data_IF_250187433189
#
_entry.id   IF_250187433189
#
_cell.length_a   1.000
_cell.length_b   1.000
_cell.length_c   1.000
_cell.angle_alpha   90.00
_cell.angle_beta   90.00
_cell.angle_gamma   90.00
#
_symmetry.space_group_name_H-M   'P 1'
#
loop_
_entity.id
_entity.type
_entity.pdbx_description
1 polymer ?
#
# COMPACT_ATOMS: atom_id res chain seq x y z
N UNK A 1 -35.76 -55.81 0.78
CA UNK A 1 -36.07 -54.01 0.75
C UNK A 1 -34.74 -53.83 0.97
N UNK A 2 -34.03 -53.56 -0.43
CA UNK A 2 -32.58 -53.26 -0.48
C UNK A 2 -33.31 -51.36 -0.58
N UNK A 3 -32.63 -50.48 0.11
CA UNK A 3 -32.54 -49.00 -0.20
C UNK A 3 -31.61 -48.75 -0.71
N UNK A 4 -32.37 -47.95 -1.87
CA UNK A 4 -31.25 -47.38 -2.83
C UNK A 4 -30.96 -46.01 -2.49
N UNK A 5 -29.57 -45.69 -2.18
CA UNK A 5 -29.21 -44.81 -1.69
C UNK A 5 -28.75 -43.92 -3.01
N UNK A 6 -29.79 -43.20 -3.99
CA UNK A 6 -29.55 -42.03 -4.81
C UNK A 6 -28.71 -40.84 -3.77
N UNK A 7 -27.51 -41.09 -4.64
CA UNK A 7 -26.44 -39.97 -4.45
C UNK A 7 -26.84 -39.17 -4.98
N UNK A 8 -27.36 -37.44 -4.50
CA UNK A 8 -27.98 -36.66 -5.32
C UNK A 8 -26.23 -35.87 -5.74
N UNK A 9 -26.15 -35.40 -7.28
CA UNK A 9 -24.91 -34.54 -7.45
C UNK A 9 -24.86 -33.62 -6.68
N UNK A 10 -24.27 -33.28 -6.29
CA UNK A 10 -23.96 -31.66 -5.59
C UNK A 10 -24.14 -30.56 -7.22
N UNK A 11 -25.09 -30.00 -5.99
CA UNK A 11 -25.70 -28.88 -7.43
C UNK A 11 -24.53 -27.85 -7.62
N UNK A 12 -24.41 -27.80 -8.87
CA UNK A 12 -23.74 -25.98 -9.53
C UNK A 12 -23.80 -25.37 -8.27
N UNK A 13 -24.49 -24.80 -8.32
CA UNK A 13 -25.48 -23.89 -7.17
C UNK A 13 -24.43 -24.02 -5.75
N UNK A 14 -24.56 -25.11 -5.45
CA UNK A 14 -23.88 -25.53 -3.99
C UNK A 14 -22.41 -25.58 -4.01
N UNK A 15 -21.47 -25.78 -5.28
CA UNK A 15 -20.40 -25.50 -5.44
C UNK A 15 -20.06 -24.19 -5.30
N UNK A 16 -20.48 -23.51 -6.08
CA UNK A 16 -20.57 -22.26 -6.30
C UNK A 16 -20.62 -20.89 -4.71
N UNK A 17 -21.55 -21.30 -4.33
CA UNK A 17 -21.46 -20.47 -2.98
C UNK A 17 -20.85 -21.17 -1.68
N UNK A 18 -19.95 -22.19 -1.88
CA UNK A 18 -18.99 -23.12 -1.29
C UNK A 18 -17.63 -21.55 -1.81
N UNK A 19 -17.21 -21.82 -2.62
CA UNK A 19 -15.83 -20.78 -3.36
C UNK A 19 -16.48 -18.87 -2.88
N UNK A 20 -17.80 -18.70 -3.12
CA UNK A 20 -17.89 -17.44 -2.32
C UNK A 20 -17.48 -17.34 -1.23
N UNK A 21 -17.91 -18.34 0.39
CA UNK A 21 -17.12 -18.12 1.20
C UNK A 21 -15.93 -18.67 1.39
N UNK A 22 -15.37 -19.30 0.84
CA UNK A 22 -13.89 -19.20 0.71
C UNK A 22 -13.36 -18.21 0.45
N UNK A 23 -13.87 -17.15 -1.02
CA UNK A 23 -13.28 -16.26 -1.41
C UNK A 23 -13.35 -15.29 -0.31
N UNK A 24 -14.28 -14.98 0.52
CA UNK A 24 -14.92 -14.31 1.94
C UNK A 24 -13.95 -14.32 2.73
N UNK A 25 -13.79 -15.75 3.29
CA UNK A 25 -13.44 -15.92 4.28
C UNK A 25 -11.90 -15.44 4.33
N UNK A 26 -11.30 -15.99 3.12
CA UNK A 26 -9.84 -15.73 2.84
C UNK A 26 -9.23 -14.33 2.58
N UNK A 27 -10.27 -13.28 1.90
CA UNK A 27 -10.28 -12.03 2.08
C UNK A 27 -10.01 -11.28 3.47
N UNK A 28 -11.21 -11.46 4.13
CA UNK A 28 -10.94 -11.48 5.53
C UNK A 28 -9.76 -11.99 6.54
N UNK A 29 -9.13 -13.00 6.34
CA UNK A 29 -7.81 -13.25 7.04
C UNK A 29 -6.99 -12.73 6.53
N UNK A 30 -6.62 -12.05 5.35
CA UNK A 30 -5.36 -11.51 4.78
C UNK A 30 -5.89 -9.91 4.57
N UNK A 31 -6.75 -9.17 4.10
CA UNK A 31 -6.94 -8.00 4.32
C UNK A 31 -7.83 -6.81 5.38
N UNK A 32 -8.29 -7.49 6.26
CA UNK A 32 -8.96 -7.26 7.25
C UNK A 32 -8.77 -6.95 8.75
N UNK A 33 -8.02 -8.10 8.49
CA UNK A 33 -6.54 -8.36 10.24
C UNK A 33 -7.25 -7.78 11.15
N UNK A 34 -8.16 -9.15 12.01
CA UNK A 34 -9.10 -8.38 13.21
C UNK A 34 -10.22 -8.98 13.68
N UNK A 35 -10.73 -10.46 13.82
CA UNK A 35 -12.01 -10.54 13.95
C UNK A 35 -12.29 -10.65 15.53
N UNK A 36 -11.65 -10.27 16.40
CA UNK A 36 -11.66 -9.24 17.87
C UNK A 36 -10.94 -8.22 18.68
N UNK A 37 -10.23 -7.76 17.55
CA UNK A 37 -9.45 -6.94 17.98
C UNK A 37 -9.22 -5.21 17.27
N UNK A 38 -9.38 -4.38 18.34
CA UNK A 38 -9.49 -3.43 17.62
C UNK A 38 -8.17 -2.56 16.70
N UNK A 39 -7.36 -3.57 16.77
CA UNK A 39 -5.79 -3.33 15.20
C UNK A 39 -6.33 -2.97 14.20
N UNK A 40 -5.69 -2.19 13.62
CA UNK A 40 -5.33 -1.38 12.03
C UNK A 40 -5.43 -2.82 11.04
N UNK A 41 -5.40 -3.11 10.08
CA UNK A 41 -5.50 -3.80 8.77
C UNK A 41 -5.71 -2.93 7.48
N UNK A 42 -5.84 -3.32 6.37
CA UNK A 42 -5.41 -2.64 5.12
C UNK A 42 -7.51 -1.94 4.80
N UNK A 43 -8.34 -3.04 5.28
CA UNK A 43 -10.12 -2.66 4.60
C UNK A 43 -10.52 -2.92 6.11
N UNK A 44 -10.07 -2.23 7.17
CA UNK A 44 -10.60 -2.77 8.87
C UNK A 44 -12.35 -2.01 9.24
N UNK A 45 -12.53 -1.10 8.10
CA UNK A 45 -13.52 0.07 8.15
C UNK A 45 -14.82 -1.18 7.72
N UNK A 46 -14.29 -2.58 7.02
CA UNK A 46 -15.40 -3.55 6.56
C UNK A 46 -15.67 -4.21 8.28
N UNK A 47 -16.90 -4.04 8.75
CA UNK A 47 -17.15 -4.75 10.07
C UNK A 47 -17.11 -5.96 9.83
N UNK A 48 -16.24 -6.70 10.72
CA UNK A 48 -16.62 -7.84 10.48
C UNK A 48 -17.94 -8.34 11.26
N UNK A 49 -19.01 -7.96 11.80
CA UNK A 49 -20.13 -8.37 11.40
C UNK A 49 -21.08 -8.06 10.55
N UNK A 50 -20.41 -7.02 9.50
CA UNK A 50 -21.33 -7.09 8.44
C UNK A 50 -21.79 -8.22 7.49
N UNK A 51 -20.71 -9.22 7.70
CA UNK A 51 -20.04 -10.43 6.99
C UNK A 51 -21.29 -11.71 7.07
N UNK A 52 -21.55 -11.74 8.70
CA UNK A 52 -21.85 -12.67 9.62
C UNK A 52 -24.08 -12.29 9.32
N UNK A 53 -23.86 -10.94 9.42
CA UNK A 53 -25.93 -11.09 9.90
C UNK A 53 -26.52 -10.62 8.06
N UNK A 54 -26.16 -11.45 7.08
CA UNK A 54 -26.76 -11.14 6.41
C UNK A 54 -27.11 -9.82 5.86
N UNK A 55 -27.01 -8.94 6.39
CA UNK A 55 -26.99 -7.36 5.74
C UNK A 55 -25.74 -6.70 4.63
N UNK A 56 -24.87 -7.51 4.42
CA UNK A 56 -23.79 -6.93 3.46
C UNK A 56 -24.53 -6.76 1.87
N UNK A 57 -24.12 -5.79 1.42
CA UNK A 57 -24.45 -5.23 -0.07
C UNK A 57 -23.88 -6.68 -0.93
N UNK A 58 -24.94 -7.23 -1.66
CA UNK A 58 -24.19 -8.35 -2.65
C UNK A 58 -22.86 -7.81 -3.50
N UNK A 59 -23.10 -6.19 -3.98
CA UNK A 59 -22.00 -6.19 -4.53
C UNK A 59 -20.42 -6.16 -3.47
N UNK A 60 -20.36 -5.91 -2.53
CA UNK A 60 -19.74 -5.70 -1.63
C UNK A 60 -18.69 -7.05 -1.57
N UNK A 61 -19.96 -8.27 -1.20
CA UNK A 61 -19.88 -9.60 -0.96
C UNK A 61 -19.00 -10.39 -2.35
N UNK A 62 -19.34 -9.82 -3.28
CA UNK A 62 -19.09 -10.32 -4.51
C UNK A 62 -17.36 -9.64 -4.91
N UNK A 63 -17.38 -8.69 -4.63
CA UNK A 63 -15.76 -7.90 -4.41
C UNK A 63 -14.76 -8.64 -3.48
N UNK A 64 -15.20 -8.90 -2.24
CA UNK A 64 -14.39 -9.41 -1.37
C UNK A 64 -14.63 -11.14 -1.97
N UNK A 65 -15.23 -11.93 -2.45
CA UNK A 65 -15.41 -13.32 -3.25
C UNK A 65 -13.99 -12.73 -4.24
N UNK A 66 -14.32 -12.13 -4.92
CA UNK A 66 -12.66 -12.30 -6.11
C UNK A 66 -11.75 -11.55 -5.76
N UNK A 67 -11.61 -11.27 -4.76
CA UNK A 67 -10.13 -10.97 -4.23
C UNK A 67 -9.43 -12.51 -3.77
N UNK A 68 -10.42 -12.76 -2.29
CA UNK A 68 -9.80 -13.52 -2.15
C UNK A 68 -9.79 -14.94 -2.71
N UNK A 69 -10.86 -15.35 -3.65
CA UNK A 69 -10.68 -16.07 -4.49
C UNK A 69 -9.36 -16.10 -5.50
N UNK A 70 -8.85 -14.69 -6.34
CA UNK A 70 -7.48 -14.55 -6.87
C UNK A 70 -6.63 -14.55 -6.08
N UNK A 71 -6.54 -13.94 -4.93
CA UNK A 71 -5.20 -14.28 -3.95
C UNK A 71 -5.16 -15.63 -3.79
N UNK A 72 -6.09 -16.75 -3.21
CA UNK A 72 -5.99 -18.23 -3.16
C UNK A 72 -5.85 -18.25 -4.61
N UNK A 73 -6.20 -18.66 -5.52
CA UNK A 73 -5.22 -19.07 -6.47
C UNK A 73 -3.91 -19.12 -6.99
N UNK A 74 -3.93 -17.59 -6.93
CA UNK A 74 -2.33 -16.88 -7.35
C UNK A 74 -1.35 -17.93 -5.93
N UNK A 75 -1.33 -17.98 -5.09
CA UNK A 75 -0.91 -18.44 -3.65
C UNK A 75 -1.09 -20.14 -3.94
N UNK A 76 -1.85 -20.97 -4.26
CA UNK A 76 -2.13 -22.31 -4.36
C UNK A 76 -2.19 -22.44 -5.98
N UNK A 77 -1.20 -22.10 -6.72
CA UNK A 77 -1.49 -21.94 -8.49
C UNK A 77 -2.84 -23.26 -9.03
N UNK A 78 -4.01 -23.01 -8.96
CA UNK A 78 -5.24 -23.42 -8.94
C UNK A 78 -5.90 -22.10 -10.02
N UNK A 79 -5.88 -22.76 -11.44
CA UNK A 79 -6.33 -21.85 -12.18
C UNK A 79 -7.80 -21.95 -12.19
N UNK A 80 -8.47 -22.94 -11.84
CA UNK A 80 -10.18 -22.89 -11.12
C UNK A 80 -10.58 -21.80 -10.63
N UNK A 81 -9.85 -21.37 -9.26
CA UNK A 81 -10.10 -20.82 -8.46
C UNK A 81 -10.27 -19.48 -9.11
N UNK A 82 -8.79 -19.20 -10.26
CA UNK A 82 -8.77 -17.59 -10.55
C UNK A 82 -10.48 -17.67 -11.68
N UNK A 83 -10.65 -18.66 -12.10
CA UNK A 83 -11.76 -18.54 -13.47
C UNK A 83 -13.03 -18.00 -12.16
N UNK A 84 -13.19 -18.54 -11.23
CA UNK A 84 -14.16 -18.25 -10.52
C UNK A 84 -13.91 -16.58 -10.00
N UNK A 85 -12.60 -16.45 -9.46
CA UNK A 85 -12.46 -14.86 -9.22
C UNK A 85 -12.72 -14.09 -10.32
N UNK A 86 -12.81 -14.64 -11.60
CA UNK A 86 -12.80 -13.59 -12.95
C UNK A 86 -14.78 -13.28 -12.85
N UNK A 87 -14.91 -14.23 -12.51
CA UNK A 87 -16.68 -14.07 -12.65
C UNK A 87 -17.25 -13.41 -11.41
N UNK A 88 -16.89 -13.64 -10.32
CA UNK A 88 -17.18 -12.58 -9.18
C UNK A 88 -16.89 -11.27 -9.13
N UNK A 89 -15.45 -10.95 -10.11
CA UNK A 89 -15.41 -9.83 -10.33
C UNK A 89 -16.03 -8.52 -11.40
N UNK A 90 -16.25 -9.79 -12.30
CA UNK A 90 -17.39 -9.10 -13.34
C UNK A 90 -18.93 -9.14 -12.80
N UNK A 91 -19.16 -9.94 -12.21
CA UNK A 91 -20.32 -9.63 -11.21
C UNK A 91 -20.50 -8.42 -10.27
N UNK A 92 -19.19 -8.07 -9.46
CA UNK A 92 -19.24 -6.96 -9.04
C UNK A 92 -19.16 -5.77 -9.51
N UNK A 93 -18.32 -5.34 -10.50
CA UNK A 93 -18.37 -4.36 -11.29
C UNK A 93 -19.71 -3.91 -12.53
N UNK A 94 -20.43 -4.88 -12.26
CA UNK A 94 -21.19 -4.76 -13.12
C UNK A 94 -22.62 -4.23 -11.97
N UNK A 95 -22.62 -4.77 -10.49
CA UNK A 95 -23.38 -4.33 -9.83
C UNK A 95 -23.23 -2.67 -8.97
N UNK A 96 -21.68 -2.92 -9.17
CA UNK A 96 -20.64 -1.19 -9.24
C UNK A 96 -21.40 -0.03 -10.22
N UNK A 97 -21.72 -0.52 -11.28
CA UNK A 97 -21.70 -0.10 -12.46
C UNK A 97 -23.28 0.76 -12.59
N UNK A 98 -24.19 -0.50 -11.88
CA UNK A 98 -25.57 -0.10 -11.62
C UNK A 98 -25.64 0.83 -10.36
N UNK A 99 -24.72 0.83 -9.54
CA UNK A 99 -24.72 1.95 -8.39
C UNK A 99 -24.65 3.03 -8.61
N UNK A 100 -23.43 3.18 -9.32
CA UNK A 100 -23.37 4.73 -9.99
C UNK A 100 -23.95 5.38 -11.07
N UNK A 101 -25.10 4.55 -11.72
CA UNK A 101 -25.40 5.15 -12.29
C UNK A 101 -26.58 5.46 -11.56
N UNK A 102 -27.10 5.65 -9.92
CA UNK A 102 -28.08 6.11 -9.01
C UNK A 102 -27.52 7.61 -8.32
N UNK A 103 -27.63 8.42 -8.47
CA UNK A 103 -27.54 9.66 -7.72
C UNK A 103 -27.45 9.28 -6.22
N UNK A 104 -28.40 8.37 -5.82
CA UNK A 104 -28.61 7.71 -4.51
C UNK A 104 -27.62 6.76 -3.69
N UNK A 105 -27.70 6.11 -4.54
CA UNK A 105 -26.42 5.22 -4.31
C UNK A 105 -25.37 5.05 -4.47
N UNK A 106 -24.85 5.77 -5.75
CA UNK A 106 -23.16 6.73 -5.91
C UNK A 106 -22.38 6.69 -4.66
N UNK A 107 -23.39 7.90 -3.62
CA UNK A 107 -22.07 7.58 -2.46
C UNK A 107 -22.57 6.83 -1.37
N UNK A 108 -23.55 5.53 -1.48
CA UNK A 108 -22.86 5.17 0.10
C UNK A 108 -21.74 4.37 0.42
N UNK A 109 -21.77 3.93 1.30
CA UNK A 109 -20.57 3.41 1.82
C UNK A 109 -20.15 2.28 1.43
N UNK A 110 -21.58 1.50 1.22
CA UNK A 110 -21.36 0.32 0.24
C UNK A 110 -20.74 0.06 -0.71
N UNK A 111 -20.91 1.45 -1.38
CA UNK A 111 -20.57 1.69 -3.25
C UNK A 111 -18.63 1.59 -2.89
N UNK A 112 -18.45 2.76 -1.81
CA UNK A 112 -16.90 3.23 -2.03
C UNK A 112 -16.49 1.65 -1.35
N UNK A 113 -16.68 0.95 -0.27
CA UNK A 113 -16.09 0.20 0.16
C UNK A 113 -15.74 -1.11 -1.26
N UNK A 114 -16.82 -1.17 -2.08
CA UNK A 114 -16.64 -1.92 -3.17
C UNK A 114 -15.87 -1.80 -4.32
N UNK A 115 -15.57 -0.65 -4.33
CA UNK A 115 -14.91 0.43 -5.58
C UNK A 115 -13.74 -0.04 -4.95
N UNK A 116 -12.98 0.19 -3.78
CA UNK A 116 -11.58 0.36 -2.75
C UNK A 116 -11.47 -0.84 -3.37
N UNK A 117 -12.34 -2.02 -2.85
CA UNK A 117 -11.56 -3.25 -2.53
C UNK A 117 -11.84 -4.09 -4.37
N UNK A 118 -12.43 -4.15 -5.27
CA UNK A 118 -11.89 -4.04 -6.62
C UNK A 118 -10.30 -3.27 -7.05
N UNK A 119 -9.91 -2.25 -6.57
CA UNK A 119 -9.10 -2.01 -6.59
C UNK A 119 -7.93 -2.60 -6.15
N UNK A 120 -8.21 -3.57 -5.08
CA UNK A 120 -7.06 -4.74 -4.87
C UNK A 120 -7.25 -5.94 -5.78
N UNK A 121 -8.22 -6.22 -6.65
CA UNK A 121 -7.84 -7.03 -7.76
C UNK A 121 -7.31 -6.46 -9.08
N UNK A 122 -7.59 -5.24 -9.45
CA UNK A 122 -6.39 -4.67 -10.50
C UNK A 122 -5.21 -4.15 -9.97
N UNK A 123 -5.00 -4.00 -8.88
CA UNK A 123 -3.79 -4.02 -8.65
C UNK A 123 -2.91 -5.26 -8.66
N UNK A 124 -2.95 -5.91 -9.35
CA UNK A 124 -2.58 -7.40 -9.20
C UNK A 124 -1.78 -7.65 -10.63
N UNK A 125 -2.79 -6.61 -11.76
CA UNK A 125 -2.66 -6.64 -12.82
C UNK A 125 -2.03 -5.51 -13.46
N UNK A 126 -1.78 -4.41 -13.45
CA UNK A 126 -1.45 -3.63 -14.19
C UNK A 126 -1.59 -2.09 -13.20
N UNK A 127 -0.29 -1.28 -13.08
CA UNK A 127 -0.38 0.02 -12.55
C UNK A 127 -1.75 0.99 -13.34
N UNK A 128 -1.68 0.92 -14.26
CA UNK A 128 -2.54 1.99 -15.37
C UNK A 128 -3.83 1.57 -15.20
N UNK A 129 -4.08 0.22 -15.01
CA UNK A 129 -5.47 -0.03 -14.68
C UNK A 129 -5.78 0.45 -13.17
N UNK A 130 -5.06 0.09 -11.93
CA UNK A 130 -4.94 0.55 -10.51
C UNK A 130 -5.35 2.09 -10.85
N UNK A 131 -4.47 2.91 -11.07
CA UNK A 131 -4.48 4.29 -11.35
C UNK A 131 -5.87 4.89 -11.60
N UNK A 132 -6.26 4.47 -12.84
CA UNK A 132 -7.77 5.00 -13.02
C UNK A 132 -8.94 4.20 -12.18
N UNK A 133 -8.30 3.07 -11.51
CA UNK A 133 -9.47 2.68 -10.74
C UNK A 133 -9.85 3.82 -9.12
N UNK A 134 -8.55 3.88 -8.81
CA UNK A 134 -7.98 4.93 -7.98
C UNK A 134 -8.53 6.59 -7.89
N UNK A 135 -8.28 6.77 -9.46
CA UNK A 135 -8.61 8.00 -9.93
C UNK A 135 -10.48 8.13 -9.49
N UNK A 136 -11.28 7.14 -10.05
CA UNK A 136 -13.05 6.95 -9.84
C UNK A 136 -12.91 6.49 -8.60
N UNK A 137 -12.61 6.14 -8.17
CA UNK A 137 -12.36 6.02 -5.88
C UNK A 137 -12.64 7.44 -5.26
N UNK A 138 -11.56 8.25 -6.24
CA UNK A 138 -11.35 9.83 -5.58
C UNK A 138 -12.39 10.58 -6.13
N UNK A 139 -13.01 10.76 -7.12
CA UNK A 139 -14.48 11.09 -7.68
C UNK A 139 -15.61 10.38 -6.87
N UNK A 140 -16.16 9.69 -6.38
CA UNK A 140 -16.57 9.16 -5.49
C UNK A 140 -16.75 9.85 -4.37
N UNK A 141 -15.21 9.83 -3.52
CA UNK A 141 -15.07 10.65 -2.20
C UNK A 141 -15.03 12.05 -2.57
N UNK A 142 -15.06 12.26 -3.59
CA UNK A 142 -15.90 14.18 -3.89
C UNK A 142 -16.96 14.57 -3.76
N UNK A 143 -17.76 13.41 -4.64
CA UNK A 143 -19.19 13.20 -4.93
C UNK A 143 -19.82 13.00 -3.28
N UNK A 144 -19.48 12.60 -3.10
CA UNK A 144 -19.96 12.16 -1.49
C UNK A 144 -19.37 13.79 -0.38
N UNK A 145 -18.64 14.57 -0.65
CA UNK A 145 -18.46 16.03 0.06
C UNK A 145 -18.61 15.66 1.36
N UNK A 146 -18.40 16.46 2.15
CA UNK A 146 -18.02 16.89 3.47
C UNK A 146 -18.92 16.29 4.42
N UNK A 147 -19.97 15.96 4.24
CA UNK A 147 -20.78 15.17 4.67
C UNK A 147 -20.58 13.53 5.09
N UNK A 148 -19.81 13.04 4.30
CA UNK A 148 -19.04 12.22 4.33
C UNK A 148 -18.00 11.55 5.57
N UNK A 149 -18.00 12.94 6.82
CA UNK A 149 -17.07 12.39 7.89
C UNK A 149 -17.92 12.70 9.28
N UNK A 150 -18.84 12.47 8.96
CA UNK A 150 -19.95 11.50 10.19
C UNK A 150 -19.68 10.46 10.95
N UNK A 151 -18.98 9.36 9.85
CA UNK A 151 -18.31 8.21 10.98
C UNK A 151 -17.45 7.69 10.87
N UNK A 152 -16.69 7.36 11.54
CA UNK A 152 -15.55 6.61 11.41
C UNK A 152 -14.88 5.71 10.44
N UNK A 153 -15.74 4.67 9.76
CA UNK A 153 -15.81 4.03 8.90
C UNK A 153 -15.13 4.91 7.53
N UNK A 154 -15.78 5.98 7.16
CA UNK A 154 -16.11 6.73 6.11
C UNK A 154 -14.91 7.59 6.31
N UNK A 155 -14.60 8.46 7.55
CA UNK A 155 -12.75 9.08 7.99
C UNK A 155 -12.21 7.61 6.98
N UNK A 156 -11.97 6.60 7.43
CA UNK A 156 -10.91 5.08 7.14
C UNK A 156 -10.97 5.01 5.81
N UNK A 157 -12.40 5.13 4.93
CA UNK A 157 -12.21 4.81 3.65
C UNK A 157 -12.03 6.01 2.77
N UNK A 158 -12.10 7.30 3.29
CA UNK A 158 -11.20 8.44 2.41
C UNK A 158 -10.05 8.70 3.11
N UNK A 159 -9.15 8.10 4.38
CA UNK A 159 -7.72 8.12 4.18
C UNK A 159 -7.32 6.73 3.31
N UNK A 160 -7.98 6.22 3.08
CA UNK A 160 -7.40 4.81 2.11
C UNK A 160 -7.32 5.31 0.69
N UNK A 161 -8.59 6.18 -0.14
CA UNK A 161 -8.79 6.51 -1.33
C UNK A 161 -7.36 7.55 -1.37
N UNK A 162 -7.17 8.76 -0.42
CA UNK A 162 -6.44 9.45 -0.45
C UNK A 162 -4.71 9.27 -0.65
N UNK A 163 -4.49 8.38 0.73
CA UNK A 163 -3.23 7.39 0.64
C UNK A 163 -2.94 6.84 -1.06
N UNK A 164 -4.01 6.42 -1.31
CA UNK A 164 -4.03 5.73 -2.76
C UNK A 164 -3.81 6.72 -3.98
N UNK A 165 -4.33 7.73 -3.73
CA UNK A 165 -4.15 9.23 -5.10
C UNK A 165 -2.83 9.53 -4.50
N UNK A 166 -2.19 9.58 -3.59
CA UNK A 166 -0.91 10.13 -3.31
C UNK A 166 0.09 9.01 -4.15
N UNK A 167 -0.14 7.63 -4.08
CA UNK A 167 0.58 7.14 -4.59
C UNK A 167 0.61 6.83 -6.15
N UNK A 168 -0.27 6.69 -6.58
CA UNK A 168 -0.74 7.32 -8.54
C UNK A 168 0.08 8.49 -8.39
N UNK A 169 -0.41 9.78 -7.83
CA UNK A 169 0.37 11.06 -8.15
C UNK A 169 1.88 11.15 -8.13
N UNK A 170 2.68 10.26 -7.34
CA UNK A 170 3.95 9.99 -6.74
C UNK A 170 4.37 9.20 -8.93
N UNK A 171 3.75 8.11 -8.94
CA UNK A 171 4.08 7.70 -9.87
C UNK A 171 4.12 8.25 -11.06
N UNK A 172 2.91 8.55 -11.72
CA UNK A 172 2.24 8.81 -12.74
C UNK A 172 3.01 10.12 -12.87
N UNK A 173 3.58 10.99 -11.58
CA UNK A 173 3.89 12.53 -11.60
C UNK A 173 2.92 13.57 -12.24
N UNK A 174 1.97 13.34 -11.32
CA UNK A 174 0.79 13.76 -11.86
C UNK A 174 0.30 15.18 -10.35
N UNK A 175 -0.38 16.16 -11.10
CA UNK A 175 -0.75 16.74 -9.39
C UNK A 175 -2.04 16.27 -8.73
N UNK A 176 -1.83 16.42 -7.23
CA UNK A 176 -2.68 16.06 -6.30
C UNK A 176 -4.14 16.54 -6.91
N UNK A 177 -5.21 16.12 -6.56
CA UNK A 177 -6.21 17.09 -6.80
C UNK A 177 -6.91 17.83 -5.72
N UNK A 178 -7.11 18.82 -6.03
CA UNK A 178 -7.91 20.51 -5.08
C UNK A 178 -8.89 20.15 -4.15
N UNK A 179 -9.50 19.19 -5.06
CA UNK A 179 -10.62 18.73 -4.68
C UNK A 179 -10.82 17.83 -2.90
N UNK A 180 -9.81 17.17 -3.29
CA UNK A 180 -9.09 16.16 -2.26
C UNK A 180 -8.59 17.24 -1.16
N UNK A 181 -7.74 17.93 -1.63
CA UNK A 181 -7.22 18.96 -0.21
C UNK A 181 -8.33 19.38 0.79
N UNK A 182 -9.55 20.13 -0.58
CA UNK A 182 -9.89 20.37 0.60
C UNK A 182 -10.94 19.73 1.41
N UNK A 183 -11.22 18.57 1.03
CA UNK A 183 -11.86 17.26 2.04
C UNK A 183 -10.51 16.37 2.82
N UNK A 184 -9.27 17.05 2.52
CA UNK A 184 -8.49 16.59 3.75
C UNK A 184 -8.78 17.53 4.99
N UNK A 185 -8.77 19.26 4.36
CA UNK A 185 -8.86 20.43 6.02
C UNK A 185 -10.26 20.00 6.06
N UNK A 186 -11.39 19.73 5.90
CA UNK A 186 -12.66 19.21 6.26
C UNK A 186 -12.30 17.76 7.36
N UNK A 187 -11.95 16.89 6.59
CA UNK A 187 -11.90 15.97 7.86
C UNK A 187 -10.70 15.96 8.67
N UNK A 188 -9.81 17.01 8.67
CA UNK A 188 -8.80 17.19 10.06
C UNK A 188 -9.72 17.84 10.90
N UNK A 189 -10.75 18.18 10.88
CA UNK A 189 -11.53 18.77 12.25
C UNK A 189 -11.79 17.79 12.95
N UNK A 190 -12.24 16.77 12.06
CA UNK A 190 -12.54 15.01 12.70
C UNK A 190 -11.72 14.24 12.70
N UNK A 191 -10.23 14.50 13.19
CA UNK A 191 -9.36 13.51 13.70
C UNK A 191 -8.74 14.00 14.63
N UNK A 192 -7.72 13.34 15.66
CA UNK A 192 -7.11 12.95 17.19
C UNK A 192 -5.86 14.05 16.06
N UNK A 193 -5.61 15.04 16.74
CA UNK A 193 -4.41 16.15 16.09
C UNK A 193 -3.18 15.42 16.72
N UNK A 194 -3.20 14.49 17.39
CA UNK A 194 -1.51 13.97 18.26
C UNK A 194 -1.67 12.66 17.23
N UNK A 195 -2.55 12.14 16.33
CA UNK A 195 -2.38 10.85 15.44
C UNK A 195 -0.81 11.20 14.47
N UNK A 196 -0.69 10.45 15.01
CA UNK A 196 1.14 10.30 14.14
C UNK A 196 0.29 9.76 11.98
N UNK A 197 -0.21 8.87 12.40
CA UNK A 197 -0.94 8.50 10.77
C UNK A 197 -1.79 9.22 10.28
N UNK A 198 -2.43 10.51 10.80
CA UNK A 198 -3.30 11.31 10.17
C UNK A 198 -2.29 12.29 9.87
N UNK A 199 -1.33 12.94 10.15
CA UNK A 199 -0.29 13.79 10.47
C UNK A 199 0.70 12.98 8.98
N UNK A 200 1.03 11.93 8.91
CA UNK A 200 1.36 11.30 8.38
C UNK A 200 1.15 11.56 6.81
N UNK A 201 -0.50 11.01 6.68
CA UNK A 201 -0.99 11.13 5.56
C UNK A 201 -1.05 12.79 4.74
N UNK A 202 -1.28 13.99 5.62
CA UNK A 202 -1.31 15.32 5.66
C UNK A 202 -0.09 15.74 4.91
N UNK A 203 1.08 15.23 5.52
CA UNK A 203 2.31 15.54 4.70
C UNK A 203 2.64 14.56 3.72
N UNK A 204 2.13 13.49 3.19
CA UNK A 204 2.50 12.63 2.00
C UNK A 204 1.42 13.64 1.03
N UNK A 205 0.67 14.58 1.34
CA UNK A 205 -0.19 15.01 0.51
C UNK A 205 1.03 16.25 0.12
N UNK A 206 1.97 16.94 1.02
CA UNK A 206 2.79 18.46 0.76
C UNK A 206 3.53 17.65 0.11
N UNK A 207 4.02 16.74 0.32
CA UNK A 207 4.97 15.94 -0.59
C UNK A 207 4.70 15.51 -2.06
N UNK A 208 3.58 15.16 -2.07
CA UNK A 208 3.01 14.84 -3.79
C UNK A 208 3.12 16.47 -4.40
N UNK A 209 2.87 17.34 -4.08
CA UNK A 209 2.67 18.70 -4.04
C UNK A 209 3.84 19.33 -4.59
N UNK A 210 4.73 18.98 -3.75
CA UNK A 210 6.39 19.37 -3.94
C UNK A 210 7.11 18.90 -4.76
N UNK A 211 6.89 17.17 -4.78
CA UNK A 211 7.87 16.61 -6.05
C UNK A 211 6.52 17.01 -7.53
N UNK A 212 5.84 17.16 -7.71
CA UNK A 212 5.01 17.87 -8.86
C UNK A 212 5.85 19.16 -9.13
N UNK A 213 5.77 20.28 -8.23
CA UNK A 213 6.77 21.41 -8.16
C UNK A 213 8.10 21.18 -8.47
N UNK A 214 8.77 20.27 -8.22
CA UNK A 214 10.28 20.42 -8.65
C UNK A 214 9.92 19.93 -9.95
N UNK A 215 9.56 18.71 -10.33
CA UNK A 215 9.03 18.06 -11.73
C UNK A 215 8.84 19.33 -12.92
N UNK A 216 8.10 19.88 -12.24
CA UNK A 216 7.13 20.92 -13.36
C UNK A 216 7.96 22.38 -13.34
N UNK A 217 9.41 22.78 -12.44
CA UNK A 217 10.08 23.93 -12.31
C UNK A 217 10.72 23.60 -13.81
N UNK A 218 10.52 24.86 -14.22
CA UNK A 218 11.10 25.62 -15.44
C UNK A 218 12.29 26.75 -15.41
N UNK A 219 12.39 26.98 -13.99
CA UNK A 219 13.22 28.37 -13.48
C UNK A 219 12.06 29.33 -12.55
N UNK A 220 11.01 28.95 -12.67
CA UNK A 220 9.76 30.21 -11.82
C UNK A 220 10.29 30.01 -10.51
N UNK A 221 10.98 28.95 -9.79
CA UNK A 221 11.12 28.95 -8.53
C UNK A 221 12.50 28.75 -8.35
N UNK A 222 13.35 29.56 -7.59
CA UNK A 222 14.81 29.36 -7.72
C UNK A 222 15.32 28.29 -6.72
N UNK A 223 16.21 27.05 -7.38
CA UNK A 223 17.14 26.11 -6.59
C UNK A 223 17.05 26.19 -5.40
N UNK A 224 17.60 27.12 -4.73
CA UNK A 224 17.61 26.88 -3.48
C UNK A 224 16.63 27.40 -1.84
N UNK A 225 15.02 27.97 -2.81
CA UNK A 225 14.10 27.93 -2.33
C UNK A 225 13.09 26.45 -2.51
N UNK A 226 13.39 26.00 -3.75
CA UNK A 226 13.10 24.59 -3.35
C UNK A 226 13.65 23.50 -2.27
N UNK A 227 15.40 23.64 -2.09
CA UNK A 227 15.64 23.25 -1.46
C UNK A 227 15.74 23.08 0.16
N UNK A 228 15.56 24.66 0.29
CA UNK A 228 14.74 24.52 1.76
C UNK A 228 13.41 24.14 1.96
N UNK A 229 12.59 24.34 0.90
CA UNK A 229 11.07 23.69 1.22
C UNK A 229 11.39 22.05 1.56
N UNK A 230 12.05 21.35 0.69
CA UNK A 230 12.62 19.60 1.20
C UNK A 230 12.80 19.70 2.31
N UNK A 231 13.69 20.86 2.57
CA UNK A 231 14.47 20.38 3.81
C UNK A 231 13.06 20.63 5.44
N UNK A 232 12.29 21.36 5.09
CA UNK A 232 11.32 21.53 5.98
C UNK A 232 10.24 20.70 5.59
N UNK A 233 10.14 20.02 4.77
CA UNK A 233 8.91 18.47 4.71
C UNK A 233 10.03 17.29 5.25
N UNK A 234 11.80 17.17 4.95
CA UNK A 234 12.24 16.31 5.70
C UNK A 234 12.06 16.09 7.03
N UNK A 235 12.40 17.56 7.49
CA UNK A 235 12.45 17.69 9.55
C UNK A 235 11.09 17.45 9.87
N UNK A 236 9.57 17.49 8.95
CA UNK A 236 7.97 16.94 9.21
C UNK A 236 8.45 15.99 9.16
N UNK A 237 8.46 14.81 8.27
CA UNK A 237 8.75 13.69 8.11
C UNK A 237 9.54 12.67 9.14
N UNK A 238 10.80 13.11 9.88
CA UNK A 238 11.29 13.29 10.92
C UNK A 238 10.55 13.24 11.94
N UNK A 239 10.14 14.30 12.23
CA UNK A 239 9.16 14.80 13.21
C UNK A 239 8.49 13.69 13.58
N UNK A 240 7.29 13.37 12.31
CA UNK A 240 6.56 12.36 12.44
C UNK A 240 6.72 11.04 12.80
N UNK A 241 7.76 10.51 12.35
CA UNK A 241 8.78 9.51 12.76
C UNK A 241 8.52 8.99 13.70
N UNK A 242 9.30 10.59 14.49
CA UNK A 242 9.67 10.60 16.26
C UNK A 242 8.12 10.26 17.20
N UNK A 243 7.43 10.71 16.76
CA UNK A 243 6.00 10.55 17.32
C UNK A 243 5.34 9.03 16.85
N UNK A 244 5.62 8.41 15.67
CA UNK A 244 5.59 7.00 15.26
C UNK A 244 6.24 5.92 16.91
N UNK A 245 7.54 6.30 16.64
CA UNK A 245 7.97 5.70 17.27
C UNK A 245 7.86 5.02 18.53
N UNK A 246 6.86 6.41 19.13
CA UNK A 246 6.21 6.03 20.55
C UNK A 246 5.38 5.25 20.82
N UNK A 247 4.32 5.68 19.45
CA UNK A 247 2.88 5.39 19.50
C UNK A 247 2.70 4.25 18.62
N UNK A 248 3.69 3.65 17.67
CA UNK A 248 3.31 2.34 17.03
C UNK A 248 5.13 1.68 16.62
N UNK A 249 5.88 1.90 17.52
CA UNK A 249 7.41 1.42 17.78
C UNK A 249 7.63 0.06 17.19
N UNK A 250 8.51 -0.32 17.28
CA UNK A 250 9.14 -1.40 16.44
C UNK A 250 10.07 -2.38 17.18
N UNK A 251 10.84 -3.47 17.34
CA UNK A 251 12.01 -4.27 17.83
C UNK A 251 12.94 -4.57 16.59
N UNK A 252 14.23 -4.22 16.74
CA UNK A 252 14.91 -4.95 16.04
C UNK A 252 15.62 -6.40 16.43
N UNK A 253 15.76 -7.25 15.56
CA UNK A 253 16.15 -8.55 16.02
C UNK A 253 17.03 -9.27 14.86
N UNK A 254 18.16 -9.99 15.12
CA UNK A 254 18.56 -10.84 14.35
C UNK A 254 18.15 -12.48 14.36
N UNK A 255 18.67 -12.70 13.14
CA UNK A 255 18.49 -14.70 13.12
C UNK A 255 19.43 -14.89 11.98
N UNK A 256 20.37 -14.94 13.34
CA UNK A 256 22.43 -15.95 12.67
C UNK A 256 21.60 -16.75 11.65
N UNK A 257 22.33 -17.48 10.50
CA UNK A 257 21.62 -18.77 10.28
C UNK A 257 20.33 -18.43 9.27
N UNK A 258 19.99 -17.80 9.39
CA UNK A 258 18.30 -17.59 8.75
C UNK A 258 18.38 -18.16 7.19
N UNK A 259 17.51 -18.26 6.82
CA UNK A 259 17.61 -18.44 5.33
C UNK A 259 17.86 -16.87 4.71
N UNK A 260 18.79 -16.77 3.68
CA UNK A 260 19.46 -15.41 3.43
C UNK A 260 18.24 -14.98 2.40
N UNK A 261 17.77 -15.87 1.65
CA UNK A 261 16.27 -15.58 0.90
C UNK A 261 15.45 -14.31 1.72
N UNK A 262 15.18 -14.71 2.74
CA UNK A 262 14.41 -14.05 3.97
C UNK A 262 15.00 -12.62 4.63
N UNK A 263 15.60 -13.44 5.11
CA UNK A 263 16.71 -12.83 6.29
C UNK A 263 17.67 -11.69 5.69
N UNK A 264 17.69 -10.92 5.09
CA UNK A 264 19.19 -9.73 4.09
C UNK A 264 19.75 -9.56 5.70
N UNK A 265 21.10 -9.71 5.52
CA UNK A 265 21.96 -9.44 6.45
C UNK A 265 21.91 -9.91 8.39
N UNK A 266 20.96 -11.05 7.74
CA UNK A 266 20.00 -11.24 9.60
C UNK A 266 19.44 -10.34 9.99
N UNK A 267 19.00 -9.70 9.61
CA UNK A 267 18.28 -8.44 10.45
C UNK A 267 16.78 -8.68 9.96
N UNK A 268 15.74 -8.10 10.77
CA UNK A 268 14.63 -8.34 10.68
C UNK A 268 14.15 -7.53 11.75
N UNK A 269 12.92 -6.69 11.96
CA UNK A 269 11.77 -5.68 12.46
C UNK A 269 11.07 -6.19 12.73
N UNK A 270 10.17 -6.56 14.48
CA UNK A 270 8.86 -7.00 14.98
C UNK A 270 8.38 -5.57 14.75
N UNK A 271 6.87 -5.61 14.59
CA UNK A 271 6.05 -4.85 14.56
C UNK A 271 4.53 -4.80 15.06
N UNK A 272 3.90 -4.30 15.78
CA UNK A 272 2.58 -4.96 16.67
C UNK A 272 2.04 -5.84 15.51
N UNK A 273 1.92 -5.18 14.40
CA UNK A 273 0.75 -5.71 13.20
C UNK A 273 1.06 -5.04 11.93
N UNK A 274 0.72 -6.18 11.12
CA UNK A 274 0.72 -5.53 9.36
C UNK A 274 0.37 -4.46 9.04
N UNK A 275 -0.31 -3.23 9.72
CA UNK A 275 -0.54 -2.05 9.57
C UNK A 275 0.67 -1.34 10.08
N UNK A 276 1.44 -1.33 10.85
CA UNK A 276 2.33 -0.58 11.73
C UNK A 276 3.11 -1.04 10.49
N UNK A 277 3.41 -1.90 9.94
CA UNK A 277 4.63 -2.00 8.64
C UNK A 277 4.48 -1.17 7.85
N UNK A 278 2.87 -0.96 7.34
CA UNK A 278 2.57 -0.30 6.49
C UNK A 278 2.78 1.15 6.43
N UNK A 279 2.14 1.72 7.80
CA UNK A 279 2.73 3.45 8.17
C UNK A 279 4.04 3.54 8.11
N UNK A 280 4.87 2.38 8.68
CA UNK A 280 6.18 2.84 8.55
C UNK A 280 7.36 2.91 7.29
N UNK A 281 6.37 2.07 6.43
CA UNK A 281 7.00 1.92 4.79
C UNK A 281 6.48 2.95 4.07
N UNK A 282 5.36 3.56 4.64
CA UNK A 282 5.06 4.27 4.13
C UNK A 282 5.50 5.96 4.14
N UNK A 283 5.88 6.01 5.59
CA UNK A 283 6.84 7.36 5.66
C UNK A 283 8.51 6.92 5.59
N UNK A 284 8.92 5.70 4.87
CA UNK A 284 10.13 5.67 4.87
C UNK A 284 10.09 5.68 3.35
N UNK A 285 9.06 5.46 2.42
CA UNK A 285 9.06 5.56 0.96
C UNK A 285 9.07 7.19 1.15
N UNK A 286 7.98 7.73 1.57
CA UNK A 286 7.89 9.41 1.46
C UNK A 286 9.24 10.08 1.94
N UNK A 287 10.18 9.96 2.71
CA UNK A 287 11.69 10.15 3.00
C UNK A 287 12.22 10.06 2.14
N UNK A 288 12.11 8.70 1.16
CA UNK A 288 13.23 8.56 0.32
C UNK A 288 12.70 9.83 -0.94
N UNK A 289 11.74 9.71 -1.60
CA UNK A 289 11.06 10.80 -2.49
C UNK A 289 12.18 12.22 -2.22
N UNK A 290 11.52 12.63 -0.95
CA UNK A 290 12.25 13.74 -1.19
C UNK A 290 13.72 13.83 -0.68
N UNK A 291 14.07 12.87 -0.11
CA UNK A 291 15.77 12.88 0.04
C UNK A 291 16.04 12.67 -1.26
N UNK A 292 15.46 11.95 -2.48
CA UNK A 292 16.13 12.29 -3.92
C UNK A 292 16.01 13.49 -4.71
N UNK A 293 14.56 14.08 -4.08
CA UNK A 293 14.44 15.54 -4.91
C UNK A 293 15.22 16.59 -4.29
N UNK A 294 16.00 16.02 -3.18
CA UNK A 294 17.20 17.33 -2.56
C UNK A 294 17.80 17.32 -2.89
N UNK A 295 18.53 16.06 -3.33
CA UNK A 295 19.48 15.14 -4.08
C UNK A 295 19.89 16.09 -5.74
N UNK A 296 18.72 15.92 -6.69
CA UNK A 296 18.13 16.11 -7.77
C UNK A 296 18.31 17.79 -7.66
N UNK A 297 17.77 18.48 -6.54
CA UNK A 297 17.93 19.56 -6.54
C UNK A 297 19.33 20.65 -6.02
N UNK A 298 20.03 19.88 -5.28
CA UNK A 298 21.56 20.28 -5.08
C UNK A 298 22.22 19.59 -6.63
N UNK A 299 22.11 18.67 -7.25
CA UNK A 299 23.04 18.86 -8.36
C UNK A 299 22.79 19.97 -9.10
N UNK A 300 21.12 20.83 -9.54
CA UNK A 300 20.91 21.35 -10.39
C UNK A 300 21.60 22.95 -9.71
N UNK A 301 21.74 23.07 -8.24
CA UNK A 301 22.85 24.07 -7.50
C UNK A 301 23.98 24.36 -7.96
N UNK A 302 24.53 22.89 -7.83
CA UNK A 302 25.65 22.60 -8.06
C UNK A 302 26.47 22.99 -9.11
N UNK A 303 25.88 23.09 -10.14
CA UNK A 303 25.78 22.78 -11.85
C UNK A 303 25.84 24.56 -12.20
N UNK A 304 25.39 25.96 -11.12
CA UNK A 304 26.12 26.98 -11.31
C UNK A 304 27.49 27.16 -10.43
N UNK A 305 27.68 28.70 -10.83
CA UNK A 305 28.66 29.29 -9.98
C UNK A 305 28.91 29.86 -8.92
N UNK A 306 29.29 28.93 -7.91
CA UNK A 306 29.04 28.84 -6.19
C UNK A 306 30.32 29.60 -5.79
N UNK A 307 29.96 30.31 -4.49
CA UNK A 307 30.94 30.71 -3.89
C UNK A 307 31.36 28.83 -2.65
N UNK A 308 32.77 28.59 -2.62
CA UNK A 308 33.47 27.87 -1.94
C UNK A 308 32.51 27.18 -0.74
N UNK A 309 32.08 27.99 0.11
CA UNK A 309 31.27 27.88 1.61
C UNK A 309 30.35 27.38 1.16
N UNK A 310 29.53 27.72 0.38
CA UNK A 310 28.30 27.14 0.05
C UNK A 310 28.61 26.42 -0.76
N UNK A 311 29.33 25.91 -2.16
CA UNK A 311 28.99 24.79 -2.68
C UNK A 311 29.90 23.24 -1.52
N UNK A 312 30.34 23.69 -0.64
CA UNK A 312 30.92 22.80 0.36
C UNK A 312 29.50 22.41 1.25
N UNK A 313 28.30 23.38 1.25
CA UNK A 313 27.58 23.27 2.27
C UNK A 313 26.46 22.32 1.47
N UNK A 314 26.19 22.43 0.00
CA UNK A 314 25.48 21.82 -0.61
C UNK A 314 25.93 20.60 -0.88
N UNK A 315 27.46 20.17 -1.17
CA UNK A 315 27.49 18.92 -1.37
C UNK A 315 27.72 18.06 0.20
N UNK A 316 27.85 18.63 1.07
CA UNK A 316 27.42 17.94 2.46
C UNK A 316 26.17 17.55 2.58
N UNK A 317 25.30 18.12 2.32
CA UNK A 317 23.96 18.11 2.49
C UNK A 317 23.36 16.78 1.66
N UNK A 318 24.13 16.82 0.56
CA UNK A 318 23.77 16.00 -0.47
C UNK A 318 24.46 14.26 0.19
N UNK A 319 25.60 14.46 0.50
CA UNK A 319 25.97 12.98 1.59
C UNK A 319 25.16 12.56 2.85
N UNK A 320 24.86 14.45 3.20
CA UNK A 320 23.53 13.68 4.76
C UNK A 320 22.46 12.78 4.09
N UNK A 321 21.97 13.33 2.73
CA UNK A 321 20.96 12.62 2.32
C UNK A 321 20.57 11.55 1.68
N UNK A 322 22.14 11.22 1.37
CA UNK A 322 22.40 9.55 0.62
C UNK A 322 22.64 8.69 1.80
N UNK A 323 23.39 9.28 3.19
CA UNK A 323 23.04 8.24 4.20
C UNK A 323 21.77 8.21 4.62
N UNK A 324 20.67 8.88 4.74
CA UNK A 324 19.44 8.64 4.77
C UNK A 324 18.85 7.79 4.16
N UNK A 325 18.68 7.50 2.98
CA UNK A 325 18.01 6.78 1.84
C UNK A 325 18.48 5.37 1.65
N UNK A 326 20.12 5.28 2.01
CA UNK A 326 20.72 4.21 2.58
C UNK A 326 20.10 3.33 3.54
N UNK A 327 19.90 4.20 4.97
CA UNK A 327 19.74 3.97 6.38
C UNK A 327 18.03 3.24 5.95
N UNK A 328 17.10 3.87 5.21
CA UNK A 328 15.94 3.71 4.92
C UNK A 328 15.37 2.50 4.24
N UNK A 329 16.09 2.06 3.11
CA UNK A 329 16.26 1.13 2.28
C UNK A 329 16.62 -0.21 3.05
N UNK A 330 17.30 -0.34 3.86
CA UNK A 330 18.05 -1.47 4.92
C UNK A 330 16.52 -1.84 5.68
N UNK A 331 16.30 0.15 6.37
CA UNK A 331 14.82 -0.67 7.15
C UNK A 331 13.69 -0.87 6.54
N UNK A 332 13.26 -0.76 5.08
CA UNK A 332 12.02 -1.55 4.28
C UNK A 332 12.39 -2.57 4.50
N UNK A 333 13.45 -3.24 4.05
CA UNK A 333 14.04 -4.88 4.14
C UNK A 333 13.87 -5.42 5.06
N UNK A 334 14.35 -4.86 6.67
CA UNK A 334 14.32 -5.60 7.28
C UNK A 334 12.56 -5.42 7.81
N UNK A 335 11.38 -5.38 7.09
CA UNK A 335 10.01 -5.43 7.56
C UNK A 335 9.89 -6.61 6.60
N UNK A 336 10.65 -7.41 5.88
CA UNK A 336 10.27 -8.09 4.96
C UNK A 336 9.60 -9.37 6.22
N UNK A 337 10.75 -10.18 6.62
CA UNK A 337 10.52 -11.61 7.17
C UNK A 337 8.76 -11.26 7.89
N UNK A 338 8.69 -10.36 8.83
CA UNK A 338 7.05 -10.24 9.38
C UNK A 338 6.26 -10.14 8.34
N UNK A 339 6.44 -9.12 7.33
CA UNK A 339 5.45 -8.76 6.55
C UNK A 339 5.17 -10.38 5.65
N UNK A 340 6.02 -11.46 5.71
CA UNK A 340 5.84 -12.55 4.65
C UNK A 340 4.94 -13.57 5.67
N UNK A 341 4.63 -13.00 7.20
CA UNK A 341 4.19 -14.11 8.10
C UNK A 341 5.17 -15.19 8.70
N UNK A 342 6.63 -15.29 8.46
CA UNK A 342 7.64 -16.08 8.74
C UNK A 342 7.84 -15.34 10.43
N UNK A 343 7.66 -13.86 10.79
CA UNK A 343 7.57 -13.58 12.14
C UNK A 343 6.70 -13.71 12.78
N UNK A 344 6.07 -14.07 13.69
CA UNK A 344 4.58 -13.63 14.11
C UNK A 344 4.34 -12.58 14.93
N UNK A 345 3.32 -12.14 15.05
CA UNK A 345 3.05 -10.74 15.43
C UNK A 345 3.05 -10.81 17.20
N UNK A 346 3.40 -9.37 17.21
CA UNK A 346 2.98 -9.33 18.88
C UNK A 346 1.66 -9.71 19.46
N UNK A 347 1.10 -9.48 18.81
CA UNK A 347 -0.60 -9.41 18.51
C UNK A 347 -1.16 -11.07 18.18
N UNK A 348 -0.33 -11.65 17.60
CA UNK A 348 -0.70 -13.04 17.05
C UNK A 348 0.01 -13.82 18.42
N UNK A 349 0.17 -14.08 19.63
CA UNK A 349 0.58 -14.75 20.67
C UNK A 349 -0.42 -15.29 21.39
N UNK A 350 -1.50 -16.27 20.94
CA UNK A 350 -2.50 -16.17 21.83
C UNK A 350 -3.70 -17.89 20.14
N UNK A 351 -3.29 -17.30 19.03
CA UNK A 351 -4.18 -17.94 18.34
C UNK A 351 -3.73 -18.17 17.15
N UNK A 352 -2.94 -19.23 16.98
CA UNK A 352 -2.47 -20.06 15.34
C UNK A 352 -3.65 -21.07 15.06
N UNK A 353 -4.29 -20.33 14.05
CA UNK A 353 -5.20 -21.19 12.95
C UNK A 353 -4.03 -21.65 12.21
N UNK A 354 -3.56 -23.01 12.10
CA UNK A 354 -2.68 -23.13 11.29
C UNK A 354 -3.33 -23.28 9.42
N UNK A 355 -3.13 -22.11 8.69
CA UNK A 355 -3.59 -22.07 7.73
C UNK A 355 -2.11 -21.88 7.28
N UNK A 356 -1.13 -23.18 7.13
CA UNK A 356 -0.21 -23.55 6.28
C UNK A 356 -0.10 -22.64 4.43
N UNK A 357 -0.09 -21.16 4.77
CA UNK A 357 -0.04 -20.01 3.16
C UNK A 357 1.55 -19.83 3.26
N UNK A 358 2.57 -20.36 2.41
CA UNK A 358 3.52 -19.81 2.64
C UNK A 358 4.45 -18.67 2.12
N UNK A 359 3.00 -17.92 1.71
CA UNK A 359 3.27 -16.14 1.67
C UNK A 359 2.06 -15.72 1.98
N UNK A 360 1.38 -14.56 3.54
CA UNK A 360 0.99 -13.76 3.36
C UNK A 360 0.21 -13.17 1.69
N UNK A 361 -0.95 -13.61 1.48
CA UNK A 361 -0.86 -12.78 0.17
C UNK A 361 -0.96 -10.97 0.22
N UNK A 362 -1.06 -10.74 1.19
CA UNK A 362 -1.26 -9.08 1.53
C UNK A 362 0.10 -8.49 1.56
N UNK A 363 1.01 -9.03 1.75
CA UNK A 363 2.17 -8.73 1.97
C UNK A 363 2.83 -8.30 0.44
N UNK A 364 2.93 -9.01 -0.20
CA UNK A 364 3.01 -8.40 -1.56
C UNK A 364 2.24 -6.68 -1.94
N UNK A 365 0.86 -6.95 -1.73
CA UNK A 365 0.16 -5.89 -1.96
C UNK A 365 0.74 -4.11 -0.73
N UNK A 366 1.22 -4.99 0.11
CA UNK A 366 1.49 -3.67 0.98
C UNK A 366 3.47 -3.32 1.29
N UNK A 367 4.10 -3.63 0.25
CA UNK A 367 5.62 -3.91 0.20
C UNK A 367 6.20 -3.63 -1.09
N UNK A 368 5.37 -3.83 -2.85
CA UNK A 368 5.57 -3.79 -3.92
C UNK A 368 6.36 -2.35 -3.93
N UNK A 369 5.28 -1.47 -3.37
CA UNK A 369 6.25 0.14 -3.92
C UNK A 369 7.12 0.29 -2.79
N UNK A 370 7.26 0.22 -1.85
CA UNK A 370 8.02 0.40 -0.61
C UNK A 370 9.89 -0.21 -1.19
N UNK A 371 9.57 -1.68 -1.54
CA UNK A 371 10.78 -1.91 -2.11
C UNK A 371 11.05 -1.75 -3.66
N UNK A 372 9.86 -1.43 -4.45
CA UNK A 372 10.40 -1.05 -5.70
C UNK A 372 10.83 0.74 -5.16
N UNK A 373 10.29 1.69 -4.26
CA UNK A 373 11.16 2.74 -4.13
C UNK A 373 12.87 2.48 -3.75
N UNK A 374 12.92 1.29 -2.85
CA UNK A 374 14.24 1.05 -2.01
C UNK A 374 15.03 0.82 -3.48
N UNK A 375 14.76 -0.32 -3.72
CA UNK A 375 15.86 -0.83 -5.06
C UNK A 375 15.68 -0.04 -6.22
N UNK A 376 14.83 1.27 -6.67
CA UNK A 376 15.18 2.00 -7.73
C UNK A 376 15.86 2.78 -7.20
N UNK A 377 16.44 3.10 -6.14
CA UNK A 377 17.26 4.56 -5.46
C UNK A 377 18.60 3.82 -6.27
N UNK A 378 19.47 4.83 -6.90
CA UNK A 378 21.06 4.93 -7.62
C UNK A 378 21.72 4.81 -5.65
N UNK A 379 21.15 4.86 -4.67
CA UNK A 379 21.92 4.44 -3.63
C UNK A 379 22.12 3.61 -3.12
N UNK A 380 21.09 2.42 -3.19
CA UNK A 380 20.78 0.87 -2.82
C UNK A 380 21.55 0.53 -3.82
N UNK A 381 22.52 -0.40 -3.87
CA UNK A 381 23.74 -0.92 -4.97
C UNK A 381 24.01 -2.27 -4.34
N UNK A 382 24.56 -2.99 -5.53
CA UNK A 382 25.21 -4.27 -4.72
C UNK A 382 24.32 -5.25 -4.10
N UNK A 383 24.31 -6.30 -2.95
CA UNK A 383 23.59 -6.92 -2.42
C UNK A 383 22.55 -6.80 -2.10
N UNK A 384 21.92 -5.53 -1.59
CA UNK A 384 20.73 -4.68 -1.47
C UNK A 384 19.70 -4.79 -2.27
N UNK A 385 20.15 -4.26 -3.47
CA UNK A 385 19.25 -4.08 -4.57
C UNK A 385 18.99 -5.47 -5.58
N UNK A 386 20.16 -6.39 -5.28
CA UNK A 386 19.64 -7.76 -5.69
C UNK A 386 18.79 -8.69 -5.02
N UNK A 387 19.00 -8.34 -3.95
CA UNK A 387 17.72 -9.11 -2.91
C UNK A 387 16.20 -8.50 -2.80
N UNK A 388 16.46 -7.59 -3.14
CA UNK A 388 15.32 -6.31 -3.36
C UNK A 388 14.27 -7.04 -4.74
N UNK A 389 15.42 -6.82 -5.76
CA UNK A 389 15.12 -7.75 -7.09
C UNK A 389 14.35 -8.83 -7.24
N UNK A 390 14.93 -9.91 -6.57
CA UNK A 390 14.64 -11.46 -5.98
C UNK A 390 13.03 -11.40 -5.53
N UNK A 391 12.99 -10.23 -4.14
CA UNK A 391 12.01 -10.49 -3.50
C UNK A 391 10.74 -10.27 -4.52
N UNK A 392 11.05 -8.83 -5.47
CA UNK A 392 9.79 -8.38 -6.10
C UNK A 392 9.80 -9.55 -7.09
N UNK A 393 10.77 -10.25 -7.75
CA UNK A 393 10.10 -11.45 -8.53
C UNK A 393 9.47 -12.80 -8.50
N UNK A 394 9.78 -12.40 -6.73
CA UNK A 394 8.61 -13.92 -5.61
C UNK A 394 7.34 -13.14 -5.84
N UNK A 395 6.98 -12.00 -5.10
CA UNK A 395 5.70 -10.95 -5.39
C UNK A 395 5.10 -11.57 -7.03
N UNK A 396 6.05 -11.14 -7.62
CA UNK A 396 5.19 -11.36 -9.37
C UNK A 396 4.96 -12.83 -9.54
N UNK A 397 5.84 -13.70 -9.13
CA UNK A 397 5.84 -15.49 -9.90
C UNK A 397 4.51 -16.18 -8.72
N UNK A 398 4.63 -15.98 -7.48
CA UNK A 398 4.28 -16.78 -6.44
C UNK A 398 3.01 -15.94 -5.64
N UNK A 399 3.31 -14.99 -5.60
CA UNK A 399 2.18 -14.26 -5.35
C UNK A 399 0.43 -13.65 -6.15
N UNK A 400 1.10 -13.83 -7.50
CA UNK A 400 0.67 -13.53 -8.49
C UNK A 400 0.60 -11.77 -9.11
N UNK A 401 1.37 -11.17 -8.42
CA UNK A 401 1.60 -9.79 -8.71
C UNK A 401 2.37 -9.13 -9.84
N UNK A 402 1.94 -9.12 -11.02
CA UNK A 402 2.10 -8.89 -11.79
C UNK A 402 3.03 -8.15 -12.29
N UNK A 403 2.61 -6.78 -11.64
CA UNK A 403 2.83 -5.38 -11.59
C UNK A 403 4.43 -5.27 -10.39
N UNK A 404 4.93 -6.23 -9.85
CA UNK A 404 6.43 -6.55 -9.16
C UNK A 404 7.21 -6.58 -10.16
N UNK A 405 6.50 -7.34 -11.07
CA UNK A 405 7.73 -7.84 -12.30
C UNK A 405 7.89 -6.76 -13.18
N UNK A 406 7.06 -5.99 -13.82
CA UNK A 406 7.06 -4.89 -13.93
C UNK A 406 7.97 -3.89 -13.71
N UNK A 407 7.93 -3.39 -12.32
CA UNK A 407 8.88 -2.19 -11.53
C UNK A 407 10.00 -3.31 -11.42
N UNK A 408 10.43 -4.86 -11.80
CA UNK A 408 11.91 -5.45 -11.81
C UNK A 408 12.16 -4.94 -12.88
N UNK A 409 11.57 -4.83 -13.81
CA UNK A 409 12.54 -4.97 -15.73
C UNK A 409 12.68 -3.18 -15.15
N UNK A 410 11.74 -2.20 -14.57
CA UNK A 410 12.40 -0.95 -14.62
C UNK A 410 13.62 -0.77 -13.87
N UNK A 411 13.56 -1.39 -12.58
CA UNK A 411 15.10 -1.55 -11.58
C UNK A 411 15.90 -1.83 -12.79
N UNK A 412 15.96 -2.71 -13.52
CA UNK A 412 17.19 -3.78 -14.09
C UNK A 412 17.33 -2.49 -14.90
N UNK A 413 16.73 -1.97 -15.70
CA UNK A 413 16.93 -0.44 -16.78
C UNK A 413 17.46 0.40 -16.23
N UNK A 414 17.02 0.25 -14.86
CA UNK A 414 18.06 1.94 -14.18
C UNK A 414 19.52 1.55 -14.21
N UNK A 415 19.75 -0.15 -13.56
CA UNK A 415 21.11 -0.30 -13.41
C UNK A 415 21.37 -1.01 -14.63
N UNK A 416 21.92 -1.02 -15.81
CA UNK A 416 22.42 -1.38 -16.40
C UNK A 416 22.49 0.15 -17.66
N UNK A 417 21.87 1.17 -17.20
CA UNK A 417 22.32 2.95 -17.55
C UNK A 417 23.45 3.57 -16.55
N UNK A 418 22.99 3.06 -15.15
CA UNK A 418 24.07 3.10 -14.32
C UNK A 418 25.71 2.73 -14.18
N UNK A 419 26.20 1.46 -15.45
CA UNK A 419 27.12 1.16 -15.44
C UNK A 419 27.39 1.15 -17.04
#
# INVERSE_FOLDING_TARGET
MARNYNSDPLSLHNLSNSYDEIGVNYFLCNFVTGYRSSSCGYLNYIPADYVVDSHCSPMLVASMAAIGLVTLANTTGQPQLAKHARAKYSEAINQVNVALASPTESIKDSTLMSVISLGLFEHVSDFSSWARHVQGAAALVVARGKSQFSTRASLFMFNQVRADMVAVCMHSGQPFPEDLCQLQEEATKHMDPMSAFWRLGVVATQCTKFLWCVRKNRGQIAWPTLLQQATGLQGSLQHIVGVLSMQSGYTTSRKPGGDPTVFYNERFDVYMNSWAIRVWNNARTLQIKVCDSMRYISNQILATDLEPVTQAHIELQRLDTQEIVSKLGKDIIATVPQALGVIPSASDIGYAIDISSPINGSAGYMMTWSLYTAGKSPVMEGEGRKWIIQRLQEFGHTAGITLALQLVENIIKIDQCAN
#
